data_IF_163621336493
#
_entry.id   IF_163621336493
#
_cell.length_a   1.000
_cell.length_b   1.000
_cell.length_c   1.000
_cell.angle_alpha   90.00
_cell.angle_beta   90.00
_cell.angle_gamma   90.00
#
_symmetry.space_group_name_H-M   'P 1'
#
loop_
_entity.id
_entity.type
_entity.pdbx_description
1 polymer ?
#
# COMPACT_ATOMS: atom_id res chain seq x y z
N UNK A 1 31.32 -7.36 -20.86
CA UNK A 1 29.96 -6.82 -20.10
C UNK A 1 29.36 -5.69 -21.15
N UNK A 2 28.62 -5.50 -21.94
CA UNK A 2 28.08 -4.81 -22.51
C UNK A 2 27.18 -3.35 -22.49
N UNK A 3 27.60 -2.73 -22.18
CA UNK A 3 27.00 -1.40 -21.67
C UNK A 3 25.50 -1.23 -22.07
N UNK A 4 24.03 -1.86 -21.81
CA UNK A 4 23.64 -1.62 -22.21
C UNK A 4 23.13 -0.42 -22.03
N UNK A 5 22.91 0.70 -23.37
CA UNK A 5 22.83 2.05 -23.38
C UNK A 5 20.69 2.03 -23.53
N UNK A 6 20.76 2.22 -22.52
CA UNK A 6 18.88 2.83 -22.88
C UNK A 6 19.17 3.52 -23.94
N UNK A 7 18.16 3.27 -25.36
CA UNK A 7 17.87 4.06 -26.13
C UNK A 7 16.42 4.48 -25.22
N UNK A 8 16.19 5.54 -26.23
CA UNK A 8 14.28 5.86 -25.73
C UNK A 8 14.13 4.95 -26.32
N UNK A 9 13.04 4.27 -24.79
CA UNK A 9 12.15 3.28 -25.05
C UNK A 9 10.82 3.55 -25.86
N UNK A 10 11.00 2.73 -26.89
CA UNK A 10 10.11 3.59 -28.05
C UNK A 10 8.88 2.63 -26.72
N UNK A 11 7.90 4.01 -26.64
CA UNK A 11 6.28 3.78 -25.96
C UNK A 11 5.43 2.51 -27.01
N UNK A 12 5.38 2.09 -26.43
CA UNK A 12 3.87 0.96 -27.12
C UNK A 12 3.07 1.83 -27.97
N UNK A 13 3.16 0.98 -29.08
CA UNK A 13 1.68 2.26 -29.91
C UNK A 13 0.90 2.00 -29.22
N UNK A 14 0.61 0.87 -28.86
CA UNK A 14 -1.24 0.59 -28.16
C UNK A 14 -1.59 1.63 -26.86
N UNK A 15 -0.14 2.37 -26.36
CA UNK A 15 -0.12 3.25 -25.29
C UNK A 15 -0.45 4.62 -26.11
N UNK A 16 -1.56 4.81 -26.15
CA UNK A 16 -2.27 5.86 -27.35
C UNK A 16 -1.86 7.87 -27.05
N UNK A 17 -1.38 7.63 -25.56
CA UNK A 17 -1.51 9.27 -25.19
C UNK A 17 0.11 9.17 -24.39
N UNK A 18 0.51 10.47 -24.91
CA UNK A 18 1.79 10.78 -23.94
C UNK A 18 2.19 11.17 -22.54
N UNK A 19 2.30 10.78 -21.60
CA UNK A 19 2.46 10.88 -20.35
C UNK A 19 1.87 12.52 -19.51
N UNK A 20 1.24 12.56 -19.36
CA UNK A 20 0.84 13.85 -18.73
C UNK A 20 2.05 14.72 -18.19
N UNK A 21 2.79 15.88 -18.31
CA UNK A 21 3.60 16.53 -17.93
C UNK A 21 3.68 16.42 -16.25
N UNK A 22 5.02 16.71 -15.42
CA UNK A 22 5.03 16.44 -14.24
C UNK A 22 4.33 17.55 -13.94
N UNK A 23 3.22 17.00 -12.60
CA UNK A 23 2.79 17.87 -11.80
C UNK A 23 3.86 18.62 -10.69
N UNK A 24 3.81 19.85 -10.69
CA UNK A 24 4.33 21.06 -9.75
C UNK A 24 3.21 21.06 -8.06
N UNK A 25 3.39 20.05 -6.97
CA UNK A 25 2.60 19.81 -6.12
C UNK A 25 2.86 21.20 -5.40
N UNK A 26 3.49 22.22 -5.22
CA UNK A 26 3.89 23.16 -4.72
C UNK A 26 3.23 24.53 -5.31
N UNK A 27 2.49 24.63 -6.20
CA UNK A 27 2.08 25.28 -6.88
C UNK A 27 0.74 25.56 -5.69
N UNK A 28 0.38 26.82 -5.78
CA UNK A 28 -1.06 27.58 -4.87
C UNK A 28 -2.40 26.92 -5.50
N UNK A 29 -3.21 26.66 -4.77
CA UNK A 29 -4.18 25.51 -5.00
C UNK A 29 -4.11 24.20 -4.68
N UNK A 30 -3.15 23.29 -5.22
CA UNK A 30 -2.70 22.14 -5.15
C UNK A 30 -2.89 21.56 -3.50
N UNK A 31 -3.35 22.62 -2.11
CA UNK A 31 -3.58 21.74 -1.15
C UNK A 31 -4.95 21.52 -1.17
N UNK A 32 -6.07 22.40 -1.68
CA UNK A 32 -7.21 21.96 -1.97
C UNK A 32 -7.54 21.07 -2.72
N UNK A 33 -6.90 20.54 -3.99
CA UNK A 33 -7.20 19.79 -4.92
C UNK A 33 -6.66 18.57 -4.34
N UNK A 34 -5.68 18.30 -3.87
CA UNK A 34 -5.58 17.29 -2.85
C UNK A 34 -6.29 16.56 -1.90
N UNK A 35 -7.13 17.77 -1.17
CA UNK A 35 -8.00 17.48 -0.22
C UNK A 35 -9.15 17.34 -0.49
N UNK A 36 -9.91 17.72 -1.97
CA UNK A 36 -10.68 17.13 -2.97
C UNK A 36 -11.09 15.74 -4.02
N UNK A 37 -9.59 15.36 -4.07
CA UNK A 37 -9.04 14.21 -4.37
C UNK A 37 -9.25 12.80 -3.99
N UNK A 38 -8.55 12.93 -2.45
CA UNK A 38 -9.11 12.21 -1.22
C UNK A 38 -9.88 12.59 -0.68
N UNK A 39 -10.69 12.95 -0.63
CA UNK A 39 -12.54 13.32 -0.04
C UNK A 39 -13.23 12.19 -1.61
N UNK A 40 -12.93 12.19 -2.84
CA UNK A 40 -13.24 11.84 -3.72
C UNK A 40 -12.89 10.37 -3.49
N UNK A 41 -11.84 9.88 -3.75
CA UNK A 41 -10.85 8.67 -2.90
C UNK A 41 -12.03 8.18 -2.21
N UNK A 42 -11.98 8.31 -1.22
CA UNK A 42 -12.87 7.76 0.64
C UNK A 42 -14.09 7.81 0.01
N UNK A 43 -14.49 8.67 -1.14
CA UNK A 43 -16.57 8.36 -1.03
C UNK A 43 -16.71 6.89 -2.46
N UNK A 44 -15.60 6.76 -3.28
CA UNK A 44 -15.34 5.59 -4.04
C UNK A 44 -14.93 4.32 -3.52
N UNK A 45 -13.96 4.71 -2.45
CA UNK A 45 -13.73 3.20 -1.50
C UNK A 45 -15.29 2.88 -0.83
N UNK A 46 -15.97 3.68 0.47
CA UNK A 46 -16.83 3.27 0.86
C UNK A 46 -18.01 2.98 -0.45
N UNK A 47 -18.34 3.10 -1.24
CA UNK A 47 -19.28 2.79 -2.28
C UNK A 47 -18.89 1.64 -2.62
N UNK A 48 -17.78 1.23 -2.51
CA UNK A 48 -16.99 0.16 -3.39
C UNK A 48 -17.99 -1.00 -2.61
N UNK A 49 -18.16 -1.66 -3.25
CA UNK A 49 -18.94 -3.39 -3.43
C UNK A 49 -17.83 -4.64 -3.33
N UNK A 50 -17.68 -5.49 -2.44
CA UNK A 50 -16.89 -6.80 -2.59
C UNK A 50 -17.53 -7.49 -3.79
N UNK A 51 -16.94 -8.34 -4.40
CA UNK A 51 -17.57 -9.60 -5.41
C UNK A 51 -18.18 -11.02 -4.27
N UNK A 52 -18.99 -11.53 -5.51
CA UNK A 52 -19.99 -11.99 -4.58
C UNK A 52 -18.97 -13.22 -3.94
N UNK A 53 -18.94 -13.88 -2.65
CA UNK A 53 -17.82 -14.77 -2.16
C UNK A 53 -16.55 -14.04 -1.10
N UNK A 54 -16.93 -12.61 -1.21
CA UNK A 54 -15.78 -12.06 -0.68
C UNK A 54 -15.74 -11.42 1.04
N UNK A 55 -15.74 -11.53 1.52
CA UNK A 55 -16.18 -10.82 2.91
C UNK A 55 -15.01 -10.12 3.34
N UNK A 56 -15.63 -8.64 3.67
CA UNK A 56 -14.67 -7.49 4.17
C UNK A 56 -14.84 -6.79 5.37
N UNK A 57 -13.85 -7.12 6.16
CA UNK A 57 -14.14 -6.05 7.73
C UNK A 57 -13.32 -4.77 7.87
N UNK A 58 -13.92 -3.93 7.98
CA UNK A 58 -12.84 -2.77 8.15
C UNK A 58 -12.84 -2.56 10.13
N UNK A 59 -11.48 -2.28 10.38
CA UNK A 59 -11.30 -2.25 12.32
C UNK A 59 -10.18 -1.17 12.11
N UNK A 60 -9.69 -0.58 13.18
CA UNK A 60 -8.89 0.33 13.65
C UNK A 60 -8.19 -0.22 14.57
N UNK A 61 -6.73 0.49 14.77
CA UNK A 61 -5.74 -0.23 14.68
C UNK A 61 -4.57 1.12 15.51
N UNK A 62 -3.63 1.22 16.62
CA UNK A 62 -3.35 1.87 17.24
C UNK A 62 -1.84 2.42 16.47
N UNK A 63 -1.86 3.88 15.78
CA UNK A 63 -1.00 4.29 14.62
C UNK A 63 0.70 4.51 16.07
N UNK A 64 1.82 4.66 15.54
CA UNK A 64 3.02 4.71 16.28
C UNK A 64 2.37 6.24 17.57
N UNK A 65 1.86 6.96 17.29
CA UNK A 65 1.44 8.08 18.51
C UNK A 65 0.26 8.17 18.64
N UNK A 66 -0.51 6.37 18.77
CA UNK A 66 -1.89 5.80 19.48
C UNK A 66 -3.03 6.36 18.41
N UNK A 67 -2.67 7.26 16.93
CA UNK A 67 -3.92 7.80 16.24
C UNK A 67 -4.56 6.49 15.82
N UNK A 68 -5.92 6.65 15.50
CA UNK A 68 -6.26 5.76 15.05
C UNK A 68 -6.18 5.65 13.59
N UNK A 69 -6.19 4.38 13.33
CA UNK A 69 -5.88 3.96 12.12
C UNK A 69 -6.88 3.05 10.98
N UNK A 70 -7.30 3.18 10.21
CA UNK A 70 -8.55 2.75 9.66
C UNK A 70 -7.83 1.23 9.26
N UNK A 71 -8.18 0.22 8.77
CA UNK A 71 -7.56 -1.00 8.23
C UNK A 71 -9.00 -1.94 7.69
N UNK A 72 -8.23 -2.00 6.03
CA UNK A 72 -9.77 -3.21 5.72
C UNK A 72 -9.20 -4.52 5.50
N UNK A 73 -9.88 -5.36 6.08
CA UNK A 73 -9.48 -6.57 5.67
C UNK A 73 -10.79 -7.42 4.80
N UNK A 74 -9.65 -8.17 3.66
CA UNK A 74 -10.56 -8.63 2.82
C UNK A 74 -10.38 -10.60 2.86
N UNK A 75 -11.30 -10.80 2.70
CA UNK A 75 -10.78 -12.10 2.54
C UNK A 75 -11.87 -13.01 1.40
N UNK A 76 -11.57 -14.83 0.89
CA UNK A 76 -12.66 -15.06 0.45
C UNK A 76 -13.25 -15.87 1.23
N UNK A 77 -14.59 -15.66 1.50
CA UNK A 77 -15.96 -16.18 2.21
C UNK A 77 -15.77 -15.72 4.06
N UNK A 78 -16.44 -16.13 4.89
CA UNK A 78 -16.00 -15.60 6.23
C UNK A 78 -15.69 -17.55 6.82
N UNK A 79 -13.95 -17.62 6.84
CA UNK A 79 -13.12 -18.53 7.47
C UNK A 79 -13.27 -18.16 8.70
N UNK A 80 -13.58 -19.05 9.63
CA UNK A 80 -13.26 -19.46 10.90
C UNK A 80 -11.67 -19.83 11.01
N UNK A 81 -11.57 -19.95 10.09
CA UNK A 81 -9.77 -20.65 10.14
C UNK A 81 -8.20 -19.71 9.58
N UNK A 82 -7.31 -19.96 10.10
CA UNK A 82 -6.56 -18.47 10.52
C UNK A 82 -5.95 -18.85 8.66
N UNK A 83 -5.91 -17.68 8.37
CA UNK A 83 -5.47 -17.75 7.10
C UNK A 83 -4.08 -17.13 6.70
N UNK A 84 -2.87 -17.28 6.08
CA UNK A 84 -1.90 -16.45 5.60
C UNK A 84 -2.17 -14.39 5.81
N UNK A 85 -1.92 -13.73 6.07
CA UNK A 85 -1.96 -12.57 5.87
C UNK A 85 -1.25 -12.04 5.30
N UNK A 86 -1.34 -10.82 3.82
CA UNK A 86 -1.06 -9.76 3.32
C UNK A 86 -1.45 -8.81 3.63
N UNK A 87 -0.22 -7.97 4.15
CA UNK A 87 -0.29 -6.43 4.52
C UNK A 87 -0.05 -5.65 3.26
N UNK A 88 -0.55 -5.30 2.60
CA UNK A 88 -1.09 -4.16 0.43
C UNK A 88 -0.66 -2.86 1.18
N UNK A 89 -0.25 -2.23 1.31
CA UNK A 89 0.37 -1.05 1.31
C UNK A 89 0.57 -0.34 -0.18
N UNK A 90 -0.95 0.74 -0.59
CA UNK A 90 -1.01 1.13 -1.45
C UNK A 90 -0.10 1.96 -2.03
N UNK A 91 -0.18 2.25 -3.36
CA UNK A 91 0.47 3.00 -4.21
C UNK A 91 -0.05 4.58 -4.05
N UNK A 92 0.36 6.18 -4.71
CA UNK A 92 -0.10 7.42 -4.66
C UNK A 92 0.78 7.94 -4.20
N UNK A 93 2.22 7.99 -4.00
CA UNK A 93 3.23 8.62 -4.04
C UNK A 93 2.87 9.74 -2.35
N UNK A 94 2.84 9.01 -1.44
CA UNK A 94 2.41 9.23 -0.34
C UNK A 94 1.46 10.29 -0.51
N UNK A 95 0.67 10.51 -1.26
CA UNK A 95 -0.45 11.92 -1.10
C UNK A 95 -1.83 11.62 -1.04
N UNK A 96 -2.12 10.73 -2.22
CA UNK A 96 -3.08 10.28 -2.57
C UNK A 96 -3.36 8.87 -1.70
N UNK A 97 -4.84 8.58 -1.68
CA UNK A 97 -5.58 7.63 -0.30
C UNK A 97 -5.87 6.42 -1.54
N UNK A 98 -6.40 5.59 -0.23
CA UNK A 98 -7.11 4.16 -1.17
C UNK A 98 -7.77 4.45 -1.72
N UNK A 99 -7.90 3.80 -3.35
CA UNK A 99 -9.05 3.67 -4.76
C UNK A 99 -9.46 1.81 -4.61
N UNK A 100 -10.75 2.16 -5.46
CA UNK A 100 -11.20 0.59 -5.20
C UNK A 100 -10.35 -0.10 -6.08
N UNK A 101 -9.72 0.08 -7.05
CA UNK A 101 -9.15 -0.84 -7.86
C UNK A 101 -8.05 -1.59 -6.44
N UNK A 102 -7.76 -0.79 -5.39
CA UNK A 102 -6.66 -1.63 -4.98
C UNK A 102 -7.83 -2.73 -3.66
N UNK A 103 -9.13 -2.33 -3.56
CA UNK A 103 -9.82 -3.71 -2.81
C UNK A 103 -10.39 -4.67 -3.91
N UNK A 104 -10.41 -4.33 -5.51
CA UNK A 104 -10.81 -5.17 -6.22
C UNK A 104 -9.08 -6.18 -6.16
N UNK A 105 -8.25 -5.46 -6.39
CA UNK A 105 -6.70 -6.62 -6.11
C UNK A 105 -6.60 -7.16 -4.97
N UNK A 106 -7.24 -7.14 -4.12
CA UNK A 106 -6.92 -7.51 -2.87
C UNK A 106 -8.30 -8.75 -2.57
N UNK A 107 -9.20 -8.33 -3.41
CA UNK A 107 -10.49 -9.36 -3.62
C UNK A 107 -9.84 -10.41 -4.35
N UNK A 108 -9.16 -10.18 -5.59
CA UNK A 108 -8.36 -10.94 -6.33
C UNK A 108 -7.23 -12.10 -5.48
N UNK A 109 -6.23 -11.09 -5.15
CA UNK A 109 -5.22 -11.90 -4.46
C UNK A 109 -6.21 -12.92 -3.55
N UNK A 110 -7.28 -12.55 -2.42
CA UNK A 110 -7.79 -12.97 -1.36
C UNK A 110 -8.20 -14.01 -2.34
N UNK A 111 -9.20 -14.60 -3.48
CA UNK A 111 -10.33 -15.31 -3.75
C UNK A 111 -8.87 -16.35 -4.94
N UNK A 112 -7.81 -15.96 -5.18
CA UNK A 112 -7.07 -16.70 -5.91
C UNK A 112 -6.00 -17.38 -4.95
N UNK A 113 -5.66 -16.92 -3.83
CA UNK A 113 -4.33 -17.44 -3.11
C UNK A 113 -5.05 -17.72 -2.01
N UNK A 114 -6.76 -17.82 -1.18
CA UNK A 114 -6.77 -18.27 -0.31
C UNK A 114 -6.26 -17.16 1.16
N UNK A 115 -5.72 -16.08 1.09
CA UNK A 115 -4.85 -15.10 1.33
C UNK A 115 -5.92 -14.30 2.44
N UNK A 116 -5.91 -13.61 3.63
CA UNK A 116 -6.33 -12.50 3.87
C UNK A 116 -5.40 -11.20 3.66
N UNK A 117 -5.98 -10.09 3.73
CA UNK A 117 -5.37 -8.93 2.62
C UNK A 117 -5.98 -7.71 3.47
N UNK A 118 -4.54 -6.73 4.04
CA UNK A 118 -5.11 -5.70 5.26
C UNK A 118 -4.56 -4.63 3.91
N UNK A 119 -5.63 -4.10 4.13
CA UNK A 119 -5.01 -2.35 3.52
C UNK A 119 -5.34 -1.44 4.44
N UNK A 120 -4.24 -0.70 4.92
CA UNK A 120 -4.02 0.08 5.99
C UNK A 120 -4.77 1.59 5.23
N UNK A 121 -5.13 2.51 5.80
CA UNK A 121 -5.79 3.80 5.49
C UNK A 121 -4.41 4.45 5.93
N UNK A 122 -2.99 4.15 5.51
CA UNK A 122 -1.98 5.14 6.43
C UNK A 122 -1.91 6.35 6.32
N UNK A 123 -1.34 7.20 7.14
CA UNK A 123 -1.40 8.58 7.06
C UNK A 123 -0.46 9.29 5.67
N UNK A 124 -0.96 10.15 5.03
CA UNK A 124 -0.62 10.77 4.52
C UNK A 124 0.32 12.13 4.79
N UNK A 125 1.47 12.05 3.72
CA UNK A 125 1.57 13.78 3.26
C UNK A 125 1.34 14.72 2.87
N UNK A 126 1.03 15.85 2.58
CA UNK A 126 2.52 16.59 3.26
C UNK A 126 1.66 16.90 5.20
N UNK A 127 0.40 16.52 5.20
CA UNK A 127 -0.21 16.48 6.63
C UNK A 127 0.40 15.87 7.77
N UNK A 128 1.19 14.74 7.17
CA UNK A 128 1.67 13.49 8.16
C UNK A 128 2.77 13.59 7.36
N UNK A 129 4.15 14.03 7.42
CA UNK A 129 5.30 13.64 6.98
C UNK A 129 5.93 12.57 7.11
N UNK A 130 7.19 11.94 6.23
CA UNK A 130 8.13 10.99 6.66
C UNK A 130 8.24 11.49 8.42
N UNK A 131 8.24 10.13 9.33
CA UNK A 131 8.15 8.42 8.72
C UNK A 131 6.48 8.39 9.24
N UNK A 132 5.87 8.86 9.36
CA UNK A 132 4.58 8.68 9.84
C UNK A 132 3.79 7.40 9.06
N UNK A 133 3.96 7.45 7.77
CA UNK A 133 3.13 6.09 6.97
C UNK A 133 3.58 5.28 7.29
N UNK A 134 5.57 5.31 7.39
CA UNK A 134 6.11 3.77 7.30
C UNK A 134 6.04 3.65 8.93
N UNK A 135 5.69 4.33 9.88
CA UNK A 135 5.57 3.91 11.58
C UNK A 135 4.03 3.14 11.73
N UNK A 136 3.32 4.38 10.86
CA UNK A 136 1.52 3.19 10.71
C UNK A 136 1.73 2.00 9.99
N UNK A 137 2.31 1.70 8.88
CA UNK A 137 2.47 0.63 8.68
C UNK A 137 3.26 -0.38 9.13
N UNK A 138 4.24 -0.21 10.07
CA UNK A 138 4.62 -0.99 11.18
C UNK A 138 3.90 -1.06 12.33
N UNK A 139 3.36 -0.48 12.56
CA UNK A 139 2.40 -0.53 13.82
C UNK A 139 1.24 -1.75 13.27
N UNK A 140 0.83 -1.76 12.15
CA UNK A 140 -0.18 -2.48 11.84
C UNK A 140 0.74 -4.16 11.39
N UNK A 141 1.88 -4.17 11.56
CA UNK A 141 2.54 -5.19 11.60
C UNK A 141 2.75 -5.72 12.54
N UNK A 142 3.02 -5.22 13.56
CA UNK A 142 3.14 -5.70 15.10
C UNK A 142 1.74 -6.17 15.80
N UNK A 143 0.77 -5.40 15.03
CA UNK A 143 -0.72 -5.65 15.68
C UNK A 143 -1.62 -6.99 14.97
N UNK A 144 -1.02 -6.81 14.34
CA UNK A 144 -1.47 -8.24 13.79
C UNK A 144 -0.55 -9.62 14.19
N UNK A 145 0.61 -9.50 14.30
CA UNK A 145 1.25 -10.39 14.91
C UNK A 145 1.16 -10.63 16.45
N UNK A 146 0.67 -9.40 17.36
CA UNK A 146 0.49 -10.11 18.33
C UNK A 146 -1.09 -10.59 18.62
N UNK A 147 -1.69 -10.69 17.23
CA UNK A 147 -2.86 -11.65 17.56
C UNK A 147 -4.10 -10.96 17.71
N UNK A 148 -4.15 -9.31 17.48
CA UNK A 148 -4.93 -8.28 18.18
C UNK A 148 -6.08 -8.23 17.26
N UNK A 149 -5.62 -9.24 15.76
CA UNK A 149 -6.79 -8.38 14.23
C UNK A 149 -8.06 -8.90 14.98
N UNK A 150 -9.13 -8.15 14.45
CA UNK A 150 -10.65 -8.62 15.13
C UNK A 150 -11.20 -10.03 13.84
N UNK A 151 -10.24 -11.01 13.17
CA UNK A 151 -10.25 -11.41 12.23
C UNK A 151 -9.50 -12.58 12.34
N UNK A 152 -10.02 -13.49 11.64
CA UNK A 152 -8.76 -15.06 11.85
C UNK A 152 -7.88 -14.68 10.59
N UNK A 153 -6.45 -14.70 10.85
CA UNK A 153 -4.78 -14.44 10.58
C UNK A 153 -4.16 -15.07 10.99
N UNK A 154 -3.05 -15.79 10.44
CA UNK A 154 -2.14 -16.78 10.89
C UNK A 154 -0.73 -15.65 11.17
N UNK A 155 -0.36 -14.92 12.66
CA UNK A 155 0.47 -13.92 12.85
C UNK A 155 2.05 -14.54 12.29
N UNK A 156 2.40 -15.84 12.32
CA UNK A 156 3.51 -16.59 11.32
C UNK A 156 3.32 -16.60 9.73
N UNK A 157 2.58 -16.48 9.31
CA UNK A 157 2.34 -16.11 8.03
C UNK A 157 1.52 -14.89 7.59
N UNK A 158 2.60 -13.84 7.95
CA UNK A 158 2.60 -12.55 7.57
C UNK A 158 3.66 -12.25 6.43
N UNK A 159 3.22 -11.83 5.10
CA UNK A 159 4.15 -11.02 3.83
C UNK A 159 3.63 -9.29 3.83
N UNK A 160 4.47 -8.87 3.47
CA UNK A 160 4.34 -7.43 2.67
C UNK A 160 4.23 -7.65 1.34
N UNK A 161 2.99 -6.55 0.84
CA UNK A 161 2.88 -6.07 -0.25
C UNK A 161 3.02 -4.78 -0.64
N UNK A 162 3.66 -4.04 -1.87
CA UNK A 162 3.20 -2.68 -2.11
C UNK A 162 4.06 -2.39 -3.46
N UNK A 163 3.60 -1.41 -3.86
CA UNK A 163 3.51 -1.05 -5.14
C UNK A 163 3.69 0.30 -4.83
N UNK A 164 5.04 1.02 -5.87
CA UNK A 164 5.10 2.49 -6.03
C UNK A 164 5.54 2.98 -4.68
N UNK A 165 5.16 3.99 -3.60
CA UNK A 165 5.20 4.12 -2.90
C UNK A 165 4.72 3.27 -1.84
N UNK A 166 3.78 2.31 -1.65
CA UNK A 166 3.63 1.23 -0.54
C UNK A 166 4.57 0.81 -0.82
N UNK A 167 5.22 0.02 -2.06
CA UNK A 167 6.48 -1.02 -2.40
C UNK A 167 7.66 -0.12 -1.54
N UNK A 168 8.03 0.81 -0.96
CA UNK A 168 8.82 1.52 -0.60
C UNK A 168 8.53 1.70 1.01
N UNK A 169 7.46 1.32 1.40
CA UNK A 169 6.34 1.39 2.61
C UNK A 169 6.55 -0.21 3.25
N UNK A 170 6.70 -0.99 2.13
CA UNK A 170 6.48 -2.61 2.57
C UNK A 170 8.13 -2.76 2.59
N UNK A 171 9.11 -2.70 1.82
CA UNK A 171 10.52 -2.63 2.04
C UNK A 171 10.97 -1.56 3.69
N UNK A 172 10.76 -0.35 3.48
CA UNK A 172 10.97 0.50 5.09
C UNK A 172 10.29 -0.75 6.36
N UNK A 173 9.30 -1.22 6.22
CA UNK A 173 8.67 -1.71 7.11
C UNK A 173 9.29 -3.56 7.57
N UNK A 174 9.48 -3.94 6.50
CA UNK A 174 10.85 -5.14 6.59
C UNK A 174 11.92 -4.94 7.14
N UNK A 175 12.43 -3.89 6.59
CA UNK A 175 14.03 -2.96 7.37
C UNK A 175 13.59 -2.84 9.15
N UNK A 176 12.68 -2.31 9.49
CA UNK A 176 12.00 -1.46 10.66
C UNK A 176 11.66 -3.35 11.39
N UNK A 177 11.35 -3.98 10.94
CA UNK A 177 11.01 -5.66 11.39
C UNK A 177 12.38 -5.98 11.76
N UNK A 178 13.16 -6.08 10.53
CA UNK A 178 14.79 -6.66 11.20
C UNK A 178 15.42 -5.85 12.19
N UNK A 179 15.58 -4.77 12.20
CA UNK A 179 16.39 -3.64 13.05
C UNK A 179 15.80 -3.71 14.19
N UNK A 180 14.54 -3.72 14.61
CA UNK A 180 13.57 -3.65 16.26
C UNK A 180 13.42 -5.33 16.68
N UNK A 181 14.46 -6.23 16.21
CA UNK A 181 13.70 -7.73 16.38
C UNK A 181 12.41 -7.86 16.40
N UNK A 182 11.54 -7.62 15.39
CA UNK A 182 10.31 -7.57 15.40
C UNK A 182 9.53 -8.34 14.80
N UNK A 183 8.14 -8.57 14.37
CA UNK A 183 7.89 -9.66 13.65
C UNK A 183 8.38 -10.15 12.97
N UNK A 184 8.89 -11.61 12.25
CA UNK A 184 9.00 -12.66 11.78
C UNK A 184 7.56 -12.03 10.44
N UNK A 185 8.96 -11.81 9.18
CA UNK A 185 8.28 -11.78 7.74
C UNK A 185 8.20 -13.19 6.79
N UNK A 186 7.22 -13.78 6.67
CA UNK A 186 7.31 -14.98 5.17
C UNK A 186 8.21 -14.68 3.64
N UNK A 187 7.94 -13.16 3.53
CA UNK A 187 8.48 -12.38 2.58
C UNK A 187 7.85 -10.86 2.45
N UNK A 188 8.31 -10.38 1.18
CA UNK A 188 7.98 -9.05 0.62
C UNK A 188 8.05 -9.47 -1.11
N UNK A 189 6.70 -8.65 -1.26
CA UNK A 189 6.54 -9.19 -2.72
C UNK A 189 6.61 -6.92 -3.45
N UNK A 190 7.10 -6.34 -3.94
CA UNK A 190 7.56 -5.18 -4.14
C UNK A 190 6.99 -4.72 -6.00
N UNK A 191 6.49 -4.06 -5.77
CA UNK A 191 6.05 -3.92 -7.49
C UNK A 191 6.42 -2.61 -7.79
N UNK A 192 7.68 -2.06 -8.88
CA UNK A 192 8.39 -0.88 -9.43
C UNK A 192 7.99 -0.14 -7.95
N UNK A 193 9.15 -0.52 -6.80
CA UNK A 193 9.22 -0.07 -5.80
C UNK A 193 9.74 1.14 -5.62
N UNK A 194 9.52 2.57 -5.13
CA UNK A 194 10.41 3.64 -4.99
C UNK A 194 11.31 4.08 -3.70
N UNK A 195 12.37 3.45 -3.92
CA UNK A 195 13.53 2.99 -3.28
C UNK A 195 14.75 4.11 -2.86
N UNK A 196 15.02 4.44 -4.43
CA UNK A 196 15.90 6.06 -4.39
C UNK A 196 15.47 7.13 -3.62
N UNK A 197 15.42 7.56 -3.05
CA UNK A 197 15.09 9.06 -2.59
C UNK A 197 15.67 9.76 -3.72
N UNK A 198 17.24 9.73 -3.67
CA UNK A 198 18.00 10.74 -4.69
C UNK A 198 17.73 10.67 -6.44
N UNK A 199 16.49 10.14 -6.82
CA UNK A 199 16.39 9.71 -8.07
C UNK A 199 17.62 10.04 -9.01
N UNK A 200 18.62 9.50 -8.49
CA UNK A 200 19.97 9.86 -9.42
C UNK A 200 19.96 8.84 -11.15
N UNK A 201 19.17 7.69 -10.94
CA UNK A 201 19.19 6.88 -12.19
C UNK A 201 19.01 7.45 -13.39
N UNK A 202 19.53 6.96 -14.41
CA UNK A 202 19.39 7.94 -15.62
C UNK A 202 18.24 7.88 -16.14
N UNK A 203 17.31 6.67 -15.72
CA UNK A 203 15.75 6.13 -16.48
C UNK A 203 14.58 7.22 -15.41
N UNK A 204 14.89 8.02 -14.20
CA UNK A 204 14.87 9.57 -13.80
C UNK A 204 14.74 10.47 -14.30
N UNK A 205 15.71 10.52 -15.56
CA UNK A 205 15.75 11.89 -16.13
C UNK A 205 15.15 12.02 -17.56
N UNK A 206 14.65 10.78 -18.07
CA UNK A 206 13.79 10.95 -18.78
C UNK A 206 12.56 11.29 -18.92
#
# INVERSE_FOLDING_TARGET
MDRIVPGPYPYDPALSAPPPPPRDYRRPGEALRRKLVRRREHAQVRSWRPPEGVAVHRFVYPGADRAAISCWSVAAGEAAERRPGVLYFHGGAFLFALEPMMLENAAWFAAALGVRVFLPEYRLAPEHPFPTSLLDCFRLLQFLSAGNAPCAVDPDRLLLYGESAGGCLAAGTALLARDRGGPPLRGQALIYPVLDRTMACPSHRL
#
